data_IF_437859437750
#
_entry.id   IF_437859437750
#
_cell.length_a   1.000
_cell.length_b   1.000
_cell.length_c   1.000
_cell.angle_alpha   90.00
_cell.angle_beta   90.00
_cell.angle_gamma   90.00
#
_symmetry.space_group_name_H-M   'P 1'
#
loop_
_entity.id
_entity.type
_entity.pdbx_description
1 polymer ?
#
# COMPACT_ATOMS: atom_id res chain seq x y z
N UNK A 1 0.80 19.62 16.32
CA UNK A 1 0.05 19.20 15.12
C UNK A 1 -0.85 18.81 14.94
N UNK A 2 -1.27 17.18 15.28
CA UNK A 2 -2.35 16.56 15.10
C UNK A 2 -3.53 16.95 15.91
N UNK A 3 -3.24 17.07 17.27
CA UNK A 3 -4.74 17.57 18.07
C UNK A 3 -4.33 19.46 17.84
N UNK A 4 -3.64 20.09 17.08
CA UNK A 4 -4.09 21.54 16.44
C UNK A 4 -4.95 21.53 15.52
N UNK A 5 -5.16 20.64 15.10
CA UNK A 5 -5.95 20.46 13.35
C UNK A 5 -6.41 18.83 13.46
N UNK A 6 -7.50 19.35 14.18
CA UNK A 6 -8.79 17.97 14.48
C UNK A 6 -9.78 17.98 13.32
N UNK A 7 -9.95 18.92 12.40
CA UNK A 7 -10.67 18.41 11.25
C UNK A 7 -9.90 18.09 9.94
N UNK A 8 -8.30 18.46 10.06
CA UNK A 8 -7.53 17.62 8.67
C UNK A 8 -7.19 16.33 8.64
N UNK A 9 -7.18 15.88 7.65
CA UNK A 9 -6.81 14.40 8.05
C UNK A 9 -5.16 14.59 7.62
N UNK A 10 -4.26 13.15 8.45
CA UNK A 10 -2.66 13.40 7.99
C UNK A 10 -2.60 12.35 7.45
N UNK A 11 -2.23 11.83 6.63
CA UNK A 11 -1.76 10.13 6.61
C UNK A 11 -0.28 10.55 5.93
N UNK A 12 0.56 9.54 6.54
CA UNK A 12 2.32 9.18 6.35
C UNK A 12 2.28 8.76 5.45
N UNK A 13 2.79 9.12 4.22
CA UNK A 13 3.66 8.44 3.05
C UNK A 13 4.65 7.39 3.24
N UNK A 14 5.85 7.80 3.11
CA UNK A 14 6.89 6.63 2.82
C UNK A 14 7.75 7.27 4.33
N UNK A 15 7.98 5.57 5.17
CA UNK A 15 8.75 5.24 6.49
C UNK A 15 9.77 4.27 6.43
N UNK A 16 10.54 4.31 6.46
CA UNK A 16 11.71 3.24 6.49
C UNK A 16 11.48 1.72 7.65
N UNK A 17 11.86 0.77 7.48
CA UNK A 17 11.17 -0.13 8.21
C UNK A 17 11.67 -0.10 9.86
N UNK A 18 13.07 0.70 10.09
CA UNK A 18 13.56 1.16 11.38
C UNK A 18 12.77 2.11 12.03
N UNK A 19 12.06 2.85 11.07
CA UNK A 19 11.71 4.70 11.79
C UNK A 19 10.62 3.99 12.30
N UNK A 20 9.51 3.13 12.37
CA UNK A 20 8.68 2.15 12.70
C UNK A 20 8.35 1.67 14.58
N UNK A 21 8.42 2.85 15.49
CA UNK A 21 8.30 2.70 16.95
C UNK A 21 7.36 2.05 17.18
N UNK A 22 6.85 1.43 18.52
CA UNK A 22 5.77 1.36 19.15
C UNK A 22 4.76 2.65 19.59
N UNK A 23 5.92 3.68 20.12
CA UNK A 23 5.31 5.36 20.08
C UNK A 23 4.31 5.90 18.85
N UNK A 24 4.93 5.48 17.59
CA UNK A 24 4.34 5.99 16.63
C UNK A 24 2.93 5.05 16.16
N UNK A 25 3.09 3.93 16.47
CA UNK A 25 2.01 2.94 16.45
C UNK A 25 0.56 3.49 17.44
N UNK A 26 1.00 3.62 18.55
CA UNK A 26 0.10 4.26 19.67
C UNK A 26 -0.23 5.90 18.95
N UNK A 27 0.03 6.66 18.56
CA UNK A 27 -0.40 7.69 17.76
C UNK A 27 -1.81 7.34 16.89
N UNK A 28 -2.08 6.17 16.38
CA UNK A 28 -3.02 5.84 15.67
C UNK A 28 -4.28 5.22 16.35
N UNK A 29 -4.25 5.02 17.22
CA UNK A 29 -5.07 4.82 18.65
C UNK A 29 -5.56 6.09 19.64
N UNK A 30 -4.81 6.91 19.14
CA UNK A 30 -5.20 8.35 19.86
C UNK A 30 -5.56 9.49 19.13
N UNK A 31 -5.58 9.46 18.04
CA UNK A 31 -5.65 10.39 17.21
C UNK A 31 -6.64 10.11 15.58
N UNK A 32 -7.85 10.45 15.60
CA UNK A 32 -8.65 10.31 14.70
C UNK A 32 -8.38 11.08 13.39
N UNK A 33 -7.96 11.81 13.21
CA UNK A 33 -7.71 12.26 12.18
C UNK A 33 -5.74 11.66 11.82
N UNK A 34 -5.21 10.53 12.13
CA UNK A 34 -4.61 10.70 11.88
C UNK A 34 -5.29 9.09 11.00
N UNK A 35 -5.01 9.04 9.75
CA UNK A 35 -5.22 8.29 8.80
C UNK A 35 -4.73 7.03 8.96
N UNK A 36 -5.38 5.74 9.14
CA UNK A 36 -4.37 4.48 9.11
C UNK A 36 -4.10 3.89 7.88
N UNK A 37 -2.87 4.45 7.47
CA UNK A 37 -2.32 3.80 6.32
C UNK A 37 -0.78 4.72 6.37
N UNK A 38 -0.42 3.04 5.77
CA UNK A 38 1.56 3.29 5.97
C UNK A 38 1.95 3.25 4.94
N UNK A 39 3.14 3.68 4.60
CA UNK A 39 3.59 3.04 2.98
C UNK A 39 5.11 2.26 3.60
N UNK A 40 5.57 1.62 3.69
CA UNK A 40 6.78 0.64 4.44
C UNK A 40 7.79 -0.30 3.03
N UNK A 41 8.64 0.57 2.69
CA UNK A 41 9.51 0.36 1.73
C UNK A 41 9.92 -1.62 2.50
N UNK A 42 9.51 -2.74 1.02
CA UNK A 42 10.19 -3.78 1.35
C UNK A 42 11.79 -3.83 0.50
N UNK A 43 12.03 -3.59 -0.46
CA UNK A 43 12.73 -3.49 -2.24
C UNK A 43 12.59 -4.94 -2.53
N UNK A 44 13.11 -5.70 -1.25
CA UNK A 44 12.87 -7.40 -1.79
C UNK A 44 12.58 -8.58 -0.61
N UNK A 45 11.92 -9.35 -1.31
CA UNK A 45 11.99 -10.33 0.07
C UNK A 45 12.80 -11.57 0.25
N UNK A 46 13.97 -11.08 -0.12
CA UNK A 46 15.41 -12.20 -0.21
C UNK A 46 16.43 -11.52 0.34
N UNK A 47 17.14 -12.10 1.59
CA UNK A 47 17.87 -11.00 2.89
C UNK A 47 19.33 -11.21 1.97
N UNK A 48 20.06 -11.81 0.62
CA UNK A 48 20.93 -11.73 0.18
C UNK A 48 21.13 -10.33 -0.86
N UNK A 49 19.48 -10.27 -1.86
CA UNK A 49 19.20 -9.06 -2.36
C UNK A 49 19.26 -7.99 -0.87
N UNK A 50 18.74 -8.02 -0.17
CA UNK A 50 18.73 -7.00 0.59
C UNK A 50 19.87 -6.61 1.00
N UNK A 51 20.92 -7.52 1.59
CA UNK A 51 21.74 -6.99 2.03
C UNK A 51 23.29 -6.42 1.05
N UNK A 52 22.83 -6.64 -0.49
CA UNK A 52 23.24 -6.42 -1.91
C UNK A 52 22.98 -4.67 -2.15
N UNK A 53 21.39 -4.52 -1.92
CA UNK A 53 21.12 -3.28 -1.53
C UNK A 53 21.47 -2.47 -0.44
N UNK A 54 22.38 -2.71 0.67
CA UNK A 54 22.87 -2.18 1.76
C UNK A 54 21.57 -2.15 2.81
N UNK A 55 20.09 -2.92 2.64
CA UNK A 55 19.39 -2.73 3.77
C UNK A 55 19.86 -2.99 5.16
N UNK A 56 19.49 -2.10 6.05
CA UNK A 56 20.12 -2.53 7.87
C UNK A 56 18.54 -3.38 8.47
N UNK A 57 18.11 -4.08 7.81
CA UNK A 57 17.21 -5.07 8.28
C UNK A 57 16.90 -6.31 7.39
N UNK A 58 16.48 -7.70 7.68
CA UNK A 58 16.76 -8.90 7.15
C UNK A 58 14.86 -9.06 6.64
N UNK A 59 14.18 -9.88 6.31
CA UNK A 59 12.69 -10.18 6.05
C UNK A 59 11.89 -10.98 7.29
N UNK A 60 13.17 -11.48 8.50
CA UNK A 60 12.62 -12.09 9.45
C UNK A 60 11.63 -10.59 10.53
N UNK A 61 12.60 -9.57 10.67
CA UNK A 61 12.55 -8.82 11.28
C UNK A 61 11.37 -7.49 10.36
N UNK A 62 11.80 -7.18 9.05
CA UNK A 62 10.55 -7.30 8.49
C UNK A 62 9.16 -7.56 8.45
N UNK A 63 8.69 -9.11 8.50
CA UNK A 63 7.42 -9.63 8.63
C UNK A 63 6.98 -9.27 10.20
N UNK A 64 8.01 -9.53 11.29
CA UNK A 64 7.55 -9.08 12.51
C UNK A 64 7.23 -7.69 12.98
N UNK A 65 7.50 -6.67 11.65
CA UNK A 65 7.18 -5.35 11.74
C UNK A 65 5.63 -5.54 11.28
N UNK A 66 5.89 -5.69 10.40
CA UNK A 66 4.40 -5.61 9.32
C UNK A 66 3.21 -6.15 10.39
N UNK A 67 3.41 -7.80 10.84
CA UNK A 67 2.56 -8.27 11.64
C UNK A 67 2.36 -7.63 13.05
N UNK A 68 3.35 -6.54 13.93
CA UNK A 68 2.87 -5.59 14.35
C UNK A 68 2.23 -4.62 14.32
N UNK A 69 2.16 -4.02 13.45
CA UNK A 69 1.51 -2.88 12.03
C UNK A 69 0.26 -2.67 12.01
N UNK A 70 -0.23 -4.35 11.60
CA UNK A 70 -1.68 -4.58 11.81
C UNK A 70 -2.83 -5.41 12.22
N UNK A 71 -1.98 -5.82 13.61
CA UNK A 71 -2.14 -6.49 15.35
C UNK A 71 -2.47 -5.14 15.77
N UNK A 72 -1.55 -3.77 16.12
CA UNK A 72 -1.57 -2.92 16.75
C UNK A 72 -2.76 -1.24 16.44
N UNK A 73 -2.63 -1.52 14.54
CA UNK A 73 -3.62 -0.56 14.35
C UNK A 73 -4.90 -1.05 13.11
N UNK A 74 -6.17 -0.93 14.38
CA UNK A 74 -7.00 -1.45 13.02
C UNK A 74 -7.47 -1.00 11.84
N UNK A 75 -7.81 -1.79 10.61
CA UNK A 75 -8.35 -1.40 10.21
C UNK A 75 -7.09 -0.84 8.65
N UNK A 76 -5.66 -0.54 9.18
CA UNK A 76 -4.53 -0.14 8.55
C UNK A 76 -4.37 -1.27 7.45
N UNK A 77 -3.90 0.19 6.58
CA UNK A 77 -3.70 -0.10 4.79
C UNK A 77 -2.57 -0.11 5.01
N UNK A 78 -1.44 -1.20 4.81
CA UNK A 78 0.14 -1.31 4.24
C UNK A 78 0.23 -1.18 2.85
N UNK A 79 0.76 -0.32 2.04
CA UNK A 79 1.66 -0.64 1.34
C UNK A 79 2.88 -0.83 1.34
N UNK A 80 3.50 -1.50 0.14
CA UNK A 80 5.09 -1.50 0.02
C UNK A 80 5.30 -1.47 -1.39
N UNK A 81 6.92 -0.99 -1.34
CA UNK A 81 7.17 -1.16 -2.18
C UNK A 81 8.47 -2.42 -2.83
N UNK A 82 8.16 -2.77 -3.47
CA UNK A 82 9.33 -4.18 -4.60
C UNK A 82 9.66 -3.94 -5.25
N UNK A 83 11.07 -4.08 -5.48
CA UNK A 83 11.76 -4.43 -7.03
C UNK A 83 12.04 -5.28 -7.45
N UNK A 84 11.65 -5.57 -8.60
CA UNK A 84 12.01 -7.19 -9.39
C UNK A 84 13.43 -6.78 -10.53
N UNK A 85 13.96 -7.47 -10.52
CA UNK A 85 15.07 -7.38 -11.32
C UNK A 85 16.68 -7.17 -11.36
N UNK A 86 16.65 -7.11 -9.56
CA UNK A 86 18.19 -6.37 -9.57
C UNK A 86 19.31 -7.21 -9.45
N UNK A 87 20.44 -6.78 -10.18
CA UNK A 87 21.63 -7.61 -10.51
C UNK A 87 21.47 -8.34 -8.88
N UNK A 88 21.88 -9.61 -10.06
CA UNK A 88 22.02 -11.07 -8.99
C UNK A 88 21.04 -11.69 -8.44
N UNK A 89 19.65 -10.88 -8.61
CA UNK A 89 18.87 -11.51 -8.46
C UNK A 89 17.84 -12.70 -9.39
N UNK A 90 18.47 -13.85 -8.76
CA UNK A 90 18.19 -15.65 -9.33
C UNK A 90 16.32 -16.11 -9.36
N UNK A 91 16.40 -16.75 -10.08
CA UNK A 91 14.92 -17.54 -10.00
C UNK A 91 14.58 -17.89 -7.92
N UNK A 92 15.68 -17.83 -7.79
CA UNK A 92 15.22 -18.41 -6.01
C UNK A 92 15.14 -17.55 -5.52
N UNK A 93 15.92 -16.17 -5.66
CA UNK A 93 15.71 -15.35 -4.68
C UNK A 93 14.42 -14.13 -5.40
N UNK A 94 13.55 -14.13 -6.14
CA UNK A 94 12.81 -13.71 -7.08
C UNK A 94 11.95 -14.81 -6.45
N UNK A 95 11.44 -15.91 -6.01
CA UNK A 95 11.02 -16.95 -5.29
C UNK A 95 10.69 -16.61 -3.92
N UNK A 96 11.05 -16.46 -3.06
CA UNK A 96 11.58 -15.85 -2.07
C UNK A 96 10.95 -14.57 -1.52
N UNK A 97 11.31 -13.14 -3.03
CA UNK A 97 10.10 -12.26 -2.56
C UNK A 97 8.77 -12.58 -2.65
N UNK A 98 8.47 -13.40 -3.51
CA UNK A 98 6.91 -13.39 -3.80
C UNK A 98 6.29 -14.36 -2.86
N UNK A 99 7.02 -15.40 -2.47
CA UNK A 99 6.52 -16.12 -0.82
C UNK A 99 5.95 -15.42 -0.21
N UNK A 100 6.79 -14.40 0.47
CA UNK A 100 6.97 -13.39 1.34
C UNK A 100 5.95 -12.87 1.26
N UNK A 101 5.68 -11.95 -0.09
CA UNK A 101 4.70 -11.31 -0.15
C UNK A 101 3.29 -11.79 -0.20
N UNK A 102 3.11 -12.80 -1.00
CA UNK A 102 2.10 -13.62 -0.71
C UNK A 102 1.42 -13.94 0.79
N UNK A 103 2.37 -13.92 1.92
CA UNK A 103 2.04 -14.28 3.39
C UNK A 103 2.00 -12.95 4.11
N UNK A 104 2.40 -12.46 3.69
CA UNK A 104 2.31 -10.92 4.42
C UNK A 104 1.03 -10.38 4.66
N UNK A 105 0.41 -9.58 5.55
CA UNK A 105 -0.91 -9.19 6.23
C UNK A 105 -0.69 -7.74 5.34
N UNK A 106 -0.23 -7.34 4.39
CA UNK A 106 -0.40 -6.05 3.77
C UNK A 106 -1.73 -5.90 2.42
N UNK A 107 -1.92 -4.57 2.12
CA UNK A 107 -3.20 -4.38 1.77
C UNK A 107 -2.41 -3.99 0.38
N UNK A 108 -1.36 -3.34 -0.49
CA UNK A 108 -1.04 -3.62 -1.60
C UNK A 108 0.30 -3.30 -1.90
N UNK A 109 0.91 -3.56 -3.23
CA UNK A 109 1.91 -3.63 -3.96
C UNK A 109 2.32 -2.52 -4.53
N UNK A 110 3.47 -1.77 -4.61
CA UNK A 110 3.78 -0.61 -5.75
C UNK A 110 5.20 -1.83 -6.35
N UNK A 111 4.76 -2.48 -7.38
CA UNK A 111 6.24 -3.05 -7.79
C UNK A 111 6.44 -2.13 -9.06
N UNK A 112 8.19 -2.05 -8.89
CA UNK A 112 9.04 -1.32 -9.96
C UNK A 112 9.96 -2.39 -10.73
N UNK A 113 10.68 -2.54 -12.22
CA UNK A 113 11.60 -3.15 -12.47
C UNK A 113 13.06 -2.11 -11.72
N UNK A 114 14.27 -2.94 -11.29
CA UNK A 114 15.11 -1.96 -11.57
C UNK A 114 15.82 -1.74 -12.67
N UNK A 115 16.07 0.14 -12.76
CA UNK A 115 16.69 0.83 -13.80
C UNK A 115 17.97 1.16 -13.52
N UNK A 116 18.94 0.49 -14.11
CA UNK A 116 20.29 0.83 -14.07
C UNK A 116 20.47 2.76 -13.96
N UNK A 117 21.07 3.40 -12.55
CA UNK A 117 21.21 4.59 -12.63
C UNK A 117 23.27 4.89 -12.63
N UNK A 118 23.47 5.48 -13.44
CA UNK A 118 25.44 5.82 -13.33
C UNK A 118 25.30 6.18 -11.78
N UNK A 119 26.47 5.81 -11.80
CA UNK A 119 27.21 5.85 -9.88
C UNK A 119 27.12 5.36 -8.99
N UNK A 120 25.92 4.30 -9.34
CA UNK A 120 25.29 3.07 -8.22
C UNK A 120 26.31 2.39 -8.15
N UNK A 121 26.58 1.04 -7.32
CA UNK A 121 27.33 -0.15 -6.42
C UNK A 121 26.80 -1.14 -7.44
N UNK A 122 25.11 -0.87 -7.71
CA UNK A 122 24.44 -1.53 -8.33
C UNK A 122 24.98 -2.43 -9.62
N UNK A 123 25.60 -1.20 -10.38
CA UNK A 123 26.04 -1.22 -11.36
C UNK A 123 27.61 -2.59 -11.81
N UNK A 124 28.17 -2.61 -10.63
CA UNK A 124 29.12 -3.77 -10.30
C UNK A 124 29.00 -5.10 -10.40
N UNK A 125 27.41 -4.79 -10.05
CA UNK A 125 27.18 -6.63 -9.73
C UNK A 125 26.43 -7.27 -10.80
N UNK A 126 26.89 -8.51 -10.56
CA UNK A 126 26.56 -9.38 -11.49
C UNK A 126 26.05 -10.53 -11.04
N UNK A 127 24.87 -11.79 -11.55
CA UNK A 127 24.49 -11.36 -13.24
C UNK A 127 23.44 -10.40 -13.41
N UNK A 128 23.66 -9.59 -14.51
CA UNK A 128 22.61 -8.85 -15.15
C UNK A 128 20.96 -9.52 -14.74
N UNK A 129 19.95 -9.04 -14.41
CA UNK A 129 18.35 -9.67 -15.20
C UNK A 129 17.98 -8.77 -16.10
N UNK A 130 17.87 -10.10 -17.32
CA UNK A 130 17.29 -9.29 -18.91
C UNK A 130 16.03 -8.45 -18.47
N UNK A 131 15.83 -7.83 -19.48
CA UNK A 131 14.59 -6.93 -19.23
C UNK A 131 13.35 -7.32 -19.44
N UNK A 132 13.16 -8.50 -20.26
CA UNK A 132 12.30 -9.65 -20.23
C UNK A 132 11.66 -10.39 -19.35
N UNK A 133 12.43 -10.97 -18.50
CA UNK A 133 12.49 -11.57 -17.00
C UNK A 133 12.41 -11.04 -16.04
N UNK A 134 12.64 -9.29 -16.25
CA UNK A 134 12.01 -7.96 -15.27
C UNK A 134 10.75 -7.86 -15.30
N UNK A 135 10.61 -7.72 -16.71
CA UNK A 135 8.87 -7.46 -17.02
C UNK A 135 7.86 -8.66 -16.79
N UNK A 136 8.28 -9.75 -16.88
CA UNK A 136 7.44 -11.16 -16.25
C UNK A 136 7.31 -11.15 -15.22
N UNK A 137 8.19 -10.95 -14.19
CA UNK A 137 8.80 -10.65 -12.93
C UNK A 137 7.24 -10.08 -12.45
N UNK A 138 7.60 -8.64 -12.45
CA UNK A 138 6.74 -7.83 -12.27
C UNK A 138 5.49 -7.42 -12.67
N UNK A 139 5.13 -8.38 -13.51
CA UNK A 139 4.05 -8.98 -13.91
C UNK A 139 3.44 -9.94 -12.69
N UNK A 140 4.18 -10.46 -12.31
CA UNK A 140 3.88 -11.94 -11.52
C UNK A 140 3.57 -11.30 -10.81
N UNK A 141 4.11 -10.36 -9.47
CA UNK A 141 4.39 -9.81 -8.29
C UNK A 141 2.74 -8.72 -8.54
N UNK A 142 2.55 -8.38 -9.53
CA UNK A 142 1.52 -7.15 -9.63
C UNK A 142 -0.03 -7.69 -9.24
N UNK A 143 -0.35 -9.17 -10.14
CA UNK A 143 -0.96 -9.85 -9.80
C UNK A 143 -1.54 -10.33 -8.33
N UNK A 144 -0.11 -10.88 -7.14
CA UNK A 144 -0.29 -11.03 -6.17
C UNK A 144 -1.04 -9.10 -5.53
N UNK A 145 0.04 -8.13 -5.59
CA UNK A 145 -0.44 -7.00 -5.64
C UNK A 145 -2.40 -6.92 -5.67
N UNK A 146 -2.32 -7.12 -6.62
CA UNK A 146 -3.85 -6.98 -6.88
C UNK A 146 -5.08 -7.31 -6.40
N UNK A 147 -4.68 -9.40 -5.61
CA UNK A 147 -5.27 -10.23 -5.07
C UNK A 147 -5.02 -9.40 -3.88
N UNK A 148 -4.17 -9.16 -3.22
CA UNK A 148 -3.95 -8.80 -1.57
C UNK A 148 -4.64 -7.17 -2.05
N UNK A 149 -5.08 -6.38 -2.56
CA UNK A 149 -5.82 -5.54 -2.74
C UNK A 149 -7.12 -5.56 -2.80
N UNK A 150 -7.91 -6.31 -3.37
CA UNK A 150 -9.24 -7.20 -3.42
C UNK A 150 -9.40 -7.49 -2.15
N UNK A 151 -8.66 -8.95 -1.74
CA UNK A 151 -8.93 -9.37 -0.18
C UNK A 151 -8.97 -7.55 0.66
N UNK A 152 -8.21 -7.32 1.40
CA UNK A 152 -7.97 -5.89 1.78
C UNK A 152 -9.18 -4.62 1.50
N UNK A 153 -10.02 -4.88 0.32
CA UNK A 153 -11.18 -3.89 -0.22
C UNK A 153 -12.30 -4.57 0.68
N UNK A 154 -12.44 -5.92 0.51
CA UNK A 154 -13.92 -7.13 0.50
C UNK A 154 -13.58 -6.80 2.30
N UNK A 155 -12.84 -6.69 3.32
CA UNK A 155 -13.16 -6.56 4.54
C UNK A 155 -14.29 -5.48 5.09
N UNK A 156 -14.45 -4.86 4.09
CA UNK A 156 -15.39 -3.11 4.52
C UNK A 156 -16.54 -3.61 3.39
N UNK A 157 -16.51 -4.08 2.69
CA UNK A 157 -18.09 -4.92 1.98
C UNK A 157 -19.48 -4.82 3.76
N UNK A 158 -19.94 -3.77 3.03
CA UNK A 158 -21.13 -3.72 4.04
C UNK A 158 -21.17 -2.94 5.10
N UNK A 159 -19.37 -2.20 4.99
CA UNK A 159 -19.02 -1.23 6.14
C UNK A 159 -19.56 -0.05 5.53
N UNK A 160 -19.74 1.00 6.59
CA UNK A 160 -19.75 2.39 6.27
C UNK A 160 -18.75 3.06 7.20
N UNK A 161 -18.34 3.71 5.46
CA UNK A 161 -16.85 4.46 5.64
C UNK A 161 -16.98 6.00 5.45
N UNK A 162 -15.95 6.58 6.08
CA UNK A 162 -15.63 7.95 5.87
C UNK A 162 -14.82 8.14 4.50
N UNK A 163 -15.77 9.24 3.65
CA UNK A 163 -15.24 9.27 2.39
C UNK A 163 -14.94 10.43 2.19
N UNK A 164 -13.47 10.59 1.72
CA UNK A 164 -13.18 12.40 1.06
C UNK A 164 -13.61 12.56 -0.46
N UNK A 165 -14.63 12.87 -1.08
CA UNK A 165 -14.65 13.31 -2.19
C UNK A 165 -14.04 13.73 -3.23
N UNK A 166 -13.10 13.58 -3.74
CA UNK A 166 -11.96 14.53 -5.03
C UNK A 166 -12.64 14.91 -5.90
N UNK A 167 -12.06 15.95 -6.60
CA UNK A 167 -12.63 16.73 -7.69
C UNK A 167 -12.67 15.90 -8.96
N UNK A 168 -11.95 15.42 -9.14
CA UNK A 168 -11.44 14.32 -10.22
C UNK A 168 -12.62 13.05 -10.24
N UNK A 169 -13.42 12.94 -10.97
CA UNK A 169 -14.12 11.81 -11.21
C UNK A 169 -13.22 10.42 -12.13
N UNK A 170 -14.00 9.40 -11.73
CA UNK A 170 -13.83 7.91 -12.49
C UNK A 170 -13.49 8.56 -13.85
N UNK A 171 -12.45 7.91 -14.24
CA UNK A 171 -12.23 7.80 -16.19
C UNK A 171 -12.71 6.53 -16.70
N UNK A 172 -13.21 5.56 -16.38
CA UNK A 172 -13.96 4.88 -17.11
C UNK A 172 -15.21 4.78 -16.51
N UNK A 173 -16.02 5.19 -15.62
CA UNK A 173 -17.19 5.10 -15.13
C UNK A 173 -17.94 6.36 -15.32
N UNK A 174 -17.39 7.59 -15.15
CA UNK A 174 -17.57 8.44 -14.84
C UNK A 174 -18.34 9.21 -13.39
N UNK A 175 -18.61 8.49 -12.86
CA UNK A 175 -18.34 8.24 -11.31
C UNK A 175 -17.75 9.24 -10.55
N UNK A 176 -18.40 9.67 -10.25
CA UNK A 176 -18.07 10.92 -8.80
C UNK A 176 -16.85 9.53 -7.72
N UNK A 177 -15.63 10.26 -7.12
CA UNK A 177 -14.47 9.45 -6.46
C UNK A 177 -14.15 9.91 -5.06
N UNK A 178 -13.24 9.03 -4.28
CA UNK A 178 -13.30 9.84 -3.01
C UNK A 178 -11.78 8.66 -2.60
N UNK A 179 -11.32 8.94 -1.21
CA UNK A 179 -10.89 8.16 -0.72
C UNK A 179 -11.20 7.93 0.80
N UNK A 180 -11.43 6.47 0.79
CA UNK A 180 -11.79 5.88 2.43
C UNK A 180 -10.63 6.89 3.26
N UNK A 181 -10.85 6.36 4.53
CA UNK A 181 -10.02 7.04 6.04
C UNK A 181 -8.18 6.35 5.66
N UNK A 182 -8.48 4.82 5.13
CA UNK A 182 -7.22 4.03 4.86
C UNK A 182 -6.80 3.88 3.73
N UNK A 183 -7.00 4.79 2.90
CA UNK A 183 -7.01 5.31 1.55
C UNK A 183 -7.22 4.11 0.15
N UNK A 184 -8.71 3.38 0.88
CA UNK A 184 -9.22 3.10 -0.36
C UNK A 184 -9.66 3.54 -1.56
N UNK A 185 -9.92 3.59 -2.68
CA UNK A 185 -10.79 3.93 -3.69
C UNK A 185 -12.08 3.62 -3.64
N UNK A 186 -12.50 4.89 -3.44
CA UNK A 186 -14.17 4.42 -3.37
C UNK A 186 -15.05 5.09 -4.43
N UNK A 187 -16.07 4.43 -5.01
CA UNK A 187 -16.24 5.38 -6.32
C UNK A 187 -18.11 5.37 -6.09
N UNK A 188 -19.02 6.55 -5.97
CA UNK A 188 -20.13 6.81 -5.40
C UNK A 188 -21.13 7.03 -6.78
N UNK A 189 -22.23 6.22 -6.18
CA UNK A 189 -23.07 6.02 -7.19
C UNK A 189 -24.07 7.04 -7.27
N UNK A 190 -24.07 8.14 -6.31
CA UNK A 190 -24.77 9.29 -6.73
C UNK A 190 -24.44 10.63 -6.21
N UNK A 191 -23.34 10.98 -5.66
CA UNK A 191 -22.76 12.64 -5.54
C UNK A 191 -23.04 13.62 -6.22
N UNK A 192 -23.54 14.80 -5.77
CA UNK A 192 -23.97 16.15 -6.35
C UNK A 192 -22.25 16.58 -6.37
N UNK A 193 -21.90 18.02 -7.12
CA UNK A 193 -20.92 18.55 -7.60
C UNK A 193 -20.37 18.97 -6.02
N UNK A 194 -21.58 19.67 -5.13
CA UNK A 194 -21.38 20.18 -3.97
C UNK A 194 -20.31 19.35 -2.78
N UNK A 195 -20.36 17.83 -3.18
CA UNK A 195 -19.76 17.52 -2.07
C UNK A 195 -17.93 17.31 -2.22
N UNK A 196 -17.80 17.77 -3.36
CA UNK A 196 -15.94 18.14 -3.53
C UNK A 196 -15.51 18.39 -2.50
N UNK A 197 -14.38 17.82 -2.17
CA UNK A 197 -13.65 18.08 -0.89
C UNK A 197 -14.33 18.37 0.50
N UNK A 198 -15.30 17.37 0.40
CA UNK A 198 -15.94 16.89 1.57
C UNK A 198 -15.96 15.69 2.29
N UNK A 199 -16.09 15.48 3.80
CA UNK A 199 -16.19 14.03 4.11
C UNK A 199 -17.64 13.82 4.35
N UNK A 200 -18.07 12.30 3.20
CA UNK A 200 -19.45 12.24 3.33
C UNK A 200 -19.25 10.39 4.26
N UNK A 201 -20.12 10.01 4.66
CA UNK A 201 -20.55 8.63 4.91
C UNK A 201 -21.13 7.72 3.63
N UNK A 202 -20.12 6.45 3.73
CA UNK A 202 -20.45 5.40 2.36
C UNK A 202 -20.35 4.20 2.95
N UNK A 203 -22.33 3.97 2.90
CA UNK A 203 -22.22 2.44 2.85
C UNK A 203 -21.43 1.63 1.92
N UNK A 204 -20.62 1.13 1.57
CA UNK A 204 -20.00 0.24 1.06
C UNK A 204 -20.72 -1.19 0.50
N UNK A 205 -21.12 -1.29 -1.00
CA UNK A 205 -22.00 -2.28 -1.25
C UNK A 205 -21.28 -3.04 -2.48
N UNK A 206 -20.22 -2.82 -3.06
CA UNK A 206 -19.60 -3.40 -4.01
C UNK A 206 -18.33 -3.37 -3.83
N UNK A 207 -17.76 -4.38 -4.31
CA UNK A 207 -15.83 -4.25 -4.07
C UNK A 207 -15.84 -4.79 -5.35
N UNK A 208 -14.65 -4.59 -6.13
CA UNK A 208 -14.42 -4.97 -7.63
C UNK A 208 -12.75 -4.55 -8.09
N UNK A 209 -11.73 -5.35 -8.14
CA UNK A 209 -11.01 -4.74 -8.91
C UNK A 209 -10.20 -4.03 -7.48
N UNK A 210 -10.42 -4.41 -6.47
CA UNK A 210 -9.80 -3.86 -5.50
C UNK A 210 -10.11 -1.81 -5.11
N UNK A 211 -11.30 -1.89 -5.94
CA UNK A 211 -12.08 -0.58 -5.54
C UNK A 211 -13.63 -1.04 -4.77
N UNK A 212 -13.92 0.20 -4.55
CA UNK A 212 -15.41 0.29 -3.43
C UNK A 212 -16.07 0.97 -4.18
N UNK A 213 -17.44 0.28 -4.29
CA UNK A 213 -18.36 1.20 -4.50
C UNK A 213 -19.53 1.32 -3.71
N UNK A 214 -20.29 2.38 -2.99
CA UNK A 214 -21.33 2.40 -2.27
C UNK A 214 -21.93 3.38 -2.82
N UNK A 215 -23.21 3.58 -1.87
CA UNK A 215 -23.99 5.06 -1.53
C UNK A 215 -24.00 5.85 -0.55
N UNK A 216 -23.85 7.17 -0.80
CA UNK A 216 -23.69 8.06 -0.14
C UNK A 216 -24.48 8.21 1.01
N UNK A 217 -24.77 8.06 2.47
CA UNK A 217 -25.86 7.93 3.53
C UNK A 217 -26.19 9.41 3.81
N UNK A 218 -27.14 9.82 3.43
CA UNK A 218 -27.46 11.41 3.52
C UNK A 218 -28.04 11.36 5.67
N UNK A 219 -26.90 12.30 6.20
CA UNK A 219 -27.76 12.74 7.73
C UNK A 219 -28.42 14.05 7.60
#
# INVERSE_FOLDING_TARGET
MLSQNPKTRFRLSSIEPNEISDDLLHLFGRFDNLCPHLHIPLQSGDDSILKMMKRGYDTAFYRALIENVVRTVDNIAVGIDVMVGFPGEGEEEFGHTRRLLEELPVAYLHVFPYSERPGTAALAIHPKVPEKTKKERAAILREVGAKKREAFARRFLGKTLPVLVEQSRDKKTGLAKGFSHNYLPVLLDKSPTSLVNTLVRVKIEKVQEGKLTGRTLHG
#
